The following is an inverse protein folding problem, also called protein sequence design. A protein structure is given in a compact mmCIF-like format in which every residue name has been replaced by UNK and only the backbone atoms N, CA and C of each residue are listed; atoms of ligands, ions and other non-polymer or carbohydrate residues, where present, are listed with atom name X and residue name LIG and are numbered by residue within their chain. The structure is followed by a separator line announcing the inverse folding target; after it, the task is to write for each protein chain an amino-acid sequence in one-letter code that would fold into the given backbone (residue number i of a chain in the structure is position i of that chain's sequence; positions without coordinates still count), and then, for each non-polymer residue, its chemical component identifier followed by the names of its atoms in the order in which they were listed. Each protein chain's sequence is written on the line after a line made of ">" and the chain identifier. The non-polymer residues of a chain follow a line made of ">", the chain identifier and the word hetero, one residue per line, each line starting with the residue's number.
data_IF_186058378232
#
_entry.id   IF_186058378232
#
_cell.length_a   1.000
_cell.length_b   1.000
_cell.length_c   1.000
_cell.angle_alpha   90.00
_cell.angle_beta   90.00
_cell.angle_gamma   90.00
#
_symmetry.space_group_name_H-M   'P 1'
#
loop_
_entity.id
_entity.type
_entity.pdbx_description
1 polymer ?
#
# COMPACT_ATOMS: atom_id res chain seq x y z
N UNK A 1 -12.20 23.11 1.78
CA UNK A 1 -12.24 21.57 1.35
C UNK A 1 -13.60 20.79 0.87
N UNK A 2 -13.84 20.82 -0.54
CA UNK A 2 -15.14 20.55 -1.00
C UNK A 2 -15.47 18.99 -0.33
N UNK A 3 -17.14 19.05 0.79
CA UNK A 3 -17.46 17.86 1.23
C UNK A 3 -17.27 16.67 0.49
N UNK A 4 -17.08 16.47 -0.87
CA UNK A 4 -16.91 15.32 -1.37
C UNK A 4 -15.28 14.92 -1.14
N UNK A 5 -14.65 15.54 -0.61
CA UNK A 5 -13.23 15.54 -0.93
C UNK A 5 -12.75 14.92 0.56
N UNK A 6 -13.43 15.36 1.84
CA UNK A 6 -12.97 15.23 3.27
C UNK A 6 -14.07 13.62 3.13
N UNK A 7 -15.01 13.57 2.78
CA UNK A 7 -15.38 11.93 2.42
C UNK A 7 -14.50 11.23 1.86
N UNK A 8 -14.32 11.22 0.98
CA UNK A 8 -13.44 10.57 0.23
C UNK A 8 -12.17 9.90 0.96
N UNK A 9 -11.06 10.68 2.00
CA UNK A 9 -10.36 11.32 2.99
C UNK A 9 -10.90 10.33 4.17
N UNK A 10 -12.00 10.37 4.73
CA UNK A 10 -12.42 9.63 5.54
C UNK A 10 -12.48 7.93 5.50
N UNK A 11 -13.50 8.08 4.20
CA UNK A 11 -13.78 6.81 3.24
C UNK A 11 -12.52 5.96 3.42
N UNK A 12 -10.78 6.46 2.93
CA UNK A 12 -9.54 6.20 2.83
C UNK A 12 -9.22 5.53 4.01
N UNK A 13 -9.49 6.33 4.81
CA UNK A 13 -8.49 6.60 6.17
C UNK A 13 -9.35 4.76 7.19
N UNK A 14 -10.84 4.54 6.92
CA UNK A 14 -11.59 3.97 7.25
C UNK A 14 -10.04 1.75 7.42
N UNK A 15 -9.36 2.23 6.21
CA UNK A 15 -8.99 0.75 6.22
C UNK A 15 -7.56 0.28 7.00
N UNK A 16 -7.27 1.66 7.71
CA UNK A 16 -6.36 1.49 9.24
C UNK A 16 -7.37 0.87 10.20
N UNK A 17 -8.37 0.83 10.54
CA UNK A 17 -9.58 0.24 11.22
C UNK A 17 -9.55 -0.93 11.50
N UNK A 18 -10.02 -1.30 10.12
CA UNK A 18 -10.10 -2.27 9.66
C UNK A 18 -9.22 -3.39 9.61
N UNK A 19 -9.94 -4.87 10.79
CA UNK A 19 -8.67 -5.67 10.94
C UNK A 19 -7.85 -6.49 9.43
N UNK A 20 -6.78 -6.89 8.86
CA UNK A 20 -6.47 -7.70 8.09
C UNK A 20 -7.34 -8.86 7.21
N UNK A 21 -7.81 -9.23 8.26
CA UNK A 21 -8.44 -10.41 7.71
C UNK A 21 -10.18 -10.25 7.03
N UNK A 22 -10.68 -9.34 8.26
CA UNK A 22 -11.70 -8.64 7.21
C UNK A 22 -11.69 -8.13 6.02
N UNK A 23 -10.05 -7.11 5.88
CA UNK A 23 -10.05 -6.81 4.53
C UNK A 23 -10.00 -8.01 3.59
N UNK A 24 -9.42 -8.59 4.06
CA UNK A 24 -9.22 -10.12 2.68
C UNK A 24 -10.64 -10.34 2.14
N UNK A 25 -11.16 -11.03 3.33
CA UNK A 25 -12.68 -11.57 2.77
C UNK A 25 -13.43 -10.26 2.04
N UNK A 26 -13.40 -9.20 2.19
CA UNK A 26 -14.04 -8.48 2.00
C UNK A 26 -13.51 -7.93 0.75
N UNK A 27 -12.49 -8.06 0.41
CA UNK A 27 -12.14 -8.19 -1.02
C UNK A 27 -12.00 -9.41 -2.03
N UNK A 28 -11.67 -10.30 -1.01
CA UNK A 28 -11.50 -11.41 -2.05
C UNK A 28 -13.08 -12.20 -2.50
N UNK A 29 -14.18 -11.83 -1.71
CA UNK A 29 -15.48 -12.37 -2.06
C UNK A 29 -15.93 -11.31 -3.42
N UNK A 30 -15.88 -10.16 -3.78
CA UNK A 30 -16.44 -9.62 -4.69
C UNK A 30 -15.42 -9.45 -5.94
N UNK A 31 -13.89 -9.42 -5.89
CA UNK A 31 -13.35 -10.34 -7.01
C UNK A 31 -13.60 -11.54 -7.46
N UNK A 32 -13.60 -12.80 -6.58
CA UNK A 32 -13.67 -13.79 -6.68
C UNK A 32 -15.27 -13.84 -7.20
N UNK A 33 -16.51 -12.83 -7.25
CA UNK A 33 -17.40 -12.74 -8.37
C UNK A 33 -17.33 -12.01 -9.71
N UNK A 34 -16.63 -11.33 -9.77
CA UNK A 34 -16.26 -11.07 -10.85
C UNK A 34 -15.51 -11.57 -11.31
N UNK A 35 -14.32 -12.29 -11.22
CA UNK A 35 -13.96 -13.37 -11.75
C UNK A 35 -14.66 -14.62 -12.60
N UNK A 36 -15.75 -15.10 -11.82
CA UNK A 36 -16.43 -15.97 -11.93
C UNK A 36 -17.60 -15.51 -13.18
N UNK A 37 -18.00 -14.17 -13.11
CA UNK A 37 -18.87 -13.61 -13.81
C UNK A 37 -18.11 -13.76 -15.54
N UNK A 38 -16.91 -13.13 -15.01
CA UNK A 38 -16.08 -13.08 -16.17
C UNK A 38 -15.75 -14.34 -16.76
N UNK A 39 -15.88 -15.44 -16.21
CA UNK A 39 -15.31 -16.55 -16.75
C UNK A 39 -16.57 -17.37 -17.50
N UNK A 40 -17.93 -17.17 -16.92
CA UNK A 40 -19.13 -17.71 -16.90
C UNK A 40 -19.13 -16.93 -18.51
N UNK A 41 -19.18 -15.66 -18.84
CA UNK A 41 -19.38 -14.97 -20.05
C UNK A 41 -18.83 -15.47 -21.12
N UNK A 42 -17.08 -15.84 -20.74
CA UNK A 42 -16.10 -16.05 -21.70
C UNK A 42 -16.47 -17.63 -22.43
N UNK A 43 -16.75 -18.43 -21.12
CA UNK A 43 -17.51 -19.50 -21.93
C UNK A 43 -18.79 -19.76 -22.77
N UNK A 44 -19.69 -18.99 -22.09
CA UNK A 44 -20.63 -18.62 -22.97
C UNK A 44 -20.32 -18.28 -24.73
N UNK A 45 -19.69 -17.06 -24.76
CA UNK A 45 -19.46 -16.59 -25.50
C UNK A 45 -18.02 -17.45 -26.92
N UNK A 46 -17.27 -17.20 -26.21
CA UNK A 46 -15.92 -18.28 -26.53
C UNK A 46 -15.75 -19.74 -26.85
N UNK A 47 -16.16 -20.17 -25.33
CA UNK A 47 -15.95 -21.65 -25.09
C UNK A 47 -14.27 -21.28 -24.47
N UNK A 48 -14.22 -20.51 -23.70
CA UNK A 48 -12.49 -20.39 -23.27
C UNK A 48 -13.11 -20.60 -21.49
N UNK A 49 -12.30 -21.20 -21.30
CA UNK A 49 -12.32 -21.37 -19.26
C UNK A 49 -10.89 -20.32 -18.94
N UNK A 50 -11.61 -19.06 -18.56
CA UNK A 50 -10.42 -18.05 -18.27
C UNK A 50 -10.23 -18.62 -16.71
N UNK A 51 -10.85 -19.44 -15.74
CA UNK A 51 -10.79 -19.34 -14.80
C UNK A 51 -10.97 -18.46 -13.59
N UNK A 52 -9.84 -18.16 -12.24
CA UNK A 52 -9.50 -17.24 -11.43
C UNK A 52 -8.34 -16.15 -11.84
N UNK A 53 -8.34 -15.24 -12.70
CA UNK A 53 -7.37 -14.08 -13.03
C UNK A 53 -7.05 -13.42 -12.31
N UNK A 54 -8.06 -13.04 -11.52
CA UNK A 54 -7.85 -11.61 -10.76
C UNK A 54 -7.46 -12.57 -8.97
N UNK A 55 -8.54 -12.83 -8.63
CA UNK A 55 -8.45 -13.66 -7.23
C UNK A 55 -7.46 -14.94 -7.32
N UNK A 56 -7.05 -15.91 -8.11
CA UNK A 56 -6.18 -16.42 -8.20
C UNK A 56 -4.85 -16.15 -7.98
N UNK A 57 -4.54 -14.72 -8.64
CA UNK A 57 -3.06 -14.13 -9.09
C UNK A 57 -2.98 -13.44 -7.48
N UNK A 58 -1.71 -12.33 -7.64
CA UNK A 58 -1.22 -11.63 -6.65
C UNK A 58 -2.32 -10.47 -7.08
N UNK A 59 -3.09 -9.97 -7.68
CA UNK A 59 -3.96 -8.95 -7.65
C UNK A 59 -5.07 -8.03 -6.64
N UNK A 60 -5.24 -9.51 -6.46
CA UNK A 60 -6.25 -9.65 -5.28
C UNK A 60 -5.38 -9.31 -3.79
N UNK A 61 -4.39 -9.87 -3.58
CA UNK A 61 -3.40 -9.55 -2.32
C UNK A 61 -2.87 -7.59 -3.05
N UNK A 62 -2.34 -7.82 -3.70
CA UNK A 62 -2.24 -6.03 -3.84
C UNK A 62 -2.96 -5.20 -3.45
N UNK A 63 -4.78 -5.16 -3.91
CA UNK A 63 -5.73 -4.78 -3.62
C UNK A 63 -5.60 -4.76 -2.31
N UNK A 64 -5.79 -5.72 -1.72
CA UNK A 64 -5.88 -5.62 -0.28
C UNK A 64 -4.99 -4.66 0.18
N UNK A 65 -3.50 -4.91 0.36
CA UNK A 65 -2.79 -4.02 0.74
C UNK A 65 -2.82 -2.27 0.16
N UNK A 66 -3.05 -2.06 -1.09
CA UNK A 66 -4.02 -0.87 -1.55
C UNK A 66 -4.54 -0.31 -0.34
N UNK A 67 -6.01 -1.07 0.39
CA UNK A 67 -7.24 -0.57 1.03
C UNK A 67 -6.49 -0.59 2.32
N UNK A 68 -5.68 -1.38 2.90
CA UNK A 68 -4.99 -1.49 4.05
C UNK A 68 -3.99 -0.47 4.23
N UNK A 69 -2.86 -0.01 3.31
CA UNK A 69 -1.98 0.98 4.07
C UNK A 69 -2.33 1.94 2.72
N UNK A 70 -3.08 2.53 2.92
CA UNK A 70 -3.72 3.64 1.90
C UNK A 70 -4.11 5.20 2.79
N UNK A 71 -4.47 4.62 4.09
CA UNK A 71 -4.58 5.45 5.17
C UNK A 71 -3.63 6.37 5.94
N UNK A 72 -2.13 4.92 6.10
CA UNK A 72 -0.83 5.60 6.21
C UNK A 72 -0.67 6.40 5.42
N UNK A 73 -0.70 6.34 4.40
CA UNK A 73 0.27 6.84 3.12
C UNK A 73 -0.13 8.27 3.26
N UNK A 74 -1.62 8.33 3.10
CA UNK A 74 -2.33 9.84 3.17
C UNK A 74 -2.08 10.55 4.33
N UNK A 75 -2.21 9.83 5.71
CA UNK A 75 -1.66 10.87 6.67
C UNK A 75 -0.19 11.34 6.34
N UNK A 76 0.53 10.68 5.79
CA UNK A 76 1.91 10.78 6.06
C UNK A 76 2.13 12.23 4.53
N UNK A 77 1.42 12.00 3.79
CA UNK A 77 1.03 12.83 2.77
C UNK A 77 0.62 14.15 2.83
N UNK A 78 -0.25 14.17 3.35
CA UNK A 78 -0.84 15.17 4.01
C UNK A 78 -0.49 16.30 5.13
N UNK A 79 0.74 15.58 5.82
CA UNK A 79 1.55 15.99 6.90
C UNK A 79 2.55 16.65 6.31
N UNK A 80 3.24 16.21 4.53
CA UNK A 80 3.90 16.66 3.96
C UNK A 80 3.60 18.07 3.06
N UNK A 81 2.42 18.02 2.56
CA UNK A 81 1.50 18.63 1.84
C UNK A 81 1.27 20.00 3.03
N UNK A 82 0.86 19.77 3.97
CA UNK A 82 1.07 20.66 5.19
C UNK A 82 2.00 21.78 5.52
N UNK A 83 3.56 21.07 4.99
CA UNK A 83 4.84 22.01 5.12
C UNK A 83 5.03 22.82 3.85
N UNK A 84 3.76 22.90 2.61
CA UNK A 84 3.71 24.09 1.27
C UNK A 84 3.12 24.85 1.68
N UNK A 85 3.81 26.02 1.73
CA UNK A 85 2.79 27.48 1.61
C UNK A 85 2.13 27.78 0.58
N UNK A 86 0.99 28.14 0.73
CA UNK A 86 -0.18 28.27 -0.27
C UNK A 86 0.48 29.77 -1.27
N UNK A 87 1.51 30.50 -0.61
CA UNK A 87 2.41 31.61 -1.71
C UNK A 87 2.78 31.20 -2.89
N UNK A 88 3.22 29.65 -2.75
CA UNK A 88 4.16 29.10 -4.03
C UNK A 88 2.89 29.04 -5.03
N UNK A 89 1.64 28.49 -4.53
CA UNK A 89 0.84 28.34 -5.48
C UNK A 89 0.59 29.95 -6.54
N UNK A 90 0.33 30.89 -5.42
CA UNK A 90 0.34 32.19 -6.12
C UNK A 90 1.31 32.98 -6.99
N UNK A 91 2.45 32.42 -6.66
CA UNK A 91 3.39 32.68 -7.58
C UNK A 91 3.72 32.01 -8.79
N UNK A 92 3.75 30.88 -8.86
CA UNK A 92 3.57 30.05 -10.26
C UNK A 92 2.03 30.13 -10.96
N UNK A 93 1.24 30.38 -10.54
CA UNK A 93 0.53 31.76 -11.24
C UNK A 93 0.60 32.66 -12.07
N UNK A 94 1.21 33.95 -11.00
CA UNK A 94 1.37 34.59 -11.63
C UNK A 94 2.66 34.52 -12.47
N UNK A 95 3.79 33.64 -12.59
CA UNK A 95 4.59 33.19 -13.95
C UNK A 95 3.86 32.54 -14.87
N UNK A 96 2.46 32.44 -14.77
CA UNK A 96 2.01 31.83 -16.19
C UNK A 96 1.74 30.30 -15.99
N UNK A 97 2.30 29.49 -15.27
CA UNK A 97 1.82 28.20 -14.35
C UNK A 97 0.02 28.00 -14.62
N UNK A 98 -0.10 26.79 -15.23
CA UNK A 98 -1.28 26.42 -15.08
C UNK A 98 -1.26 25.24 -13.94
N UNK A 99 -2.70 24.38 -13.20
CA UNK A 99 -2.66 24.17 -12.45
C UNK A 99 -1.55 22.51 -12.13
N UNK A 100 -1.46 21.66 -13.48
CA UNK A 100 -1.04 20.45 -13.81
C UNK A 100 0.61 21.15 -13.68
N UNK A 101 1.06 22.13 -14.27
CA UNK A 101 2.21 22.70 -14.31
C UNK A 101 2.76 22.97 -13.07
N UNK A 102 2.10 23.45 -12.10
CA UNK A 102 2.55 23.79 -10.44
C UNK A 102 2.48 22.26 -9.83
N UNK A 103 1.58 21.99 -10.14
CA UNK A 103 1.45 20.45 -8.91
C UNK A 103 2.81 19.65 -9.84
N UNK A 104 3.51 19.58 -10.69
CA UNK A 104 4.34 18.74 -11.31
C UNK A 104 5.99 18.84 -11.24
N UNK A 105 5.72 20.83 -11.25
CA UNK A 105 7.28 21.80 -11.31
C UNK A 105 7.51 21.95 -9.19
N UNK A 106 6.21 22.57 -9.05
CA UNK A 106 6.57 22.84 -7.15
C UNK A 106 5.90 21.49 -6.58
N UNK A 107 4.99 21.35 -6.39
CA UNK A 107 4.94 20.41 -5.85
C UNK A 107 5.06 19.12 -5.94
N UNK A 108 5.34 18.33 -6.40
CA UNK A 108 5.66 17.32 -6.90
C UNK A 108 7.26 17.13 -6.20
N UNK A 109 8.32 17.93 -6.64
CA UNK A 109 9.12 17.82 -6.07
C UNK A 109 9.30 18.24 -4.97
N UNK A 110 8.76 19.36 -3.99
CA UNK A 110 8.34 19.49 -2.76
C UNK A 110 8.11 17.74 -2.09
N UNK A 111 7.23 17.47 -2.57
CA UNK A 111 6.63 16.29 -2.09
C UNK A 111 7.53 15.13 -1.70
N UNK A 112 8.80 15.01 -2.72
CA UNK A 112 9.53 13.95 -2.73
C UNK A 112 10.03 13.16 -1.65
N UNK A 113 10.60 14.04 -0.63
CA UNK A 113 10.83 13.52 0.53
C UNK A 113 9.74 12.72 1.52
N UNK A 114 8.40 13.51 1.28
CA UNK A 114 6.97 12.96 1.81
C UNK A 114 6.69 11.58 1.18
N UNK A 115 6.60 12.05 0.10
CA UNK A 115 6.58 10.56 -0.69
C UNK A 115 7.46 9.25 -0.45
N UNK A 116 8.93 9.54 -0.54
CA UNK A 116 9.80 8.90 0.10
C UNK A 116 9.60 8.33 1.71
N UNK A 117 9.36 9.00 2.21
CA UNK A 117 8.78 8.66 3.75
C UNK A 117 7.62 7.95 4.10
N UNK A 118 6.30 8.34 3.13
CA UNK A 118 5.25 7.29 3.40
C UNK A 118 5.26 6.06 2.39
N UNK A 119 6.02 5.60 1.08
CA UNK A 119 7.01 4.64 0.45
C UNK A 119 7.43 3.82 1.73
N UNK A 120 8.55 4.43 1.90
CA UNK A 120 9.06 3.31 3.39
C UNK A 120 8.42 2.68 4.48
N UNK A 121 7.63 3.66 5.29
CA UNK A 121 6.57 3.45 5.87
C UNK A 121 5.64 1.83 5.28
N UNK A 122 4.98 2.27 4.08
CA UNK A 122 4.28 1.15 3.84
C UNK A 122 4.57 0.01 3.32
N UNK A 123 6.31 0.36 3.26
CA UNK A 123 6.69 -0.99 2.32
C UNK A 123 7.36 -1.73 4.00
N UNK A 124 7.55 -1.14 4.88
CA UNK A 124 7.61 -1.71 6.15
C UNK A 124 6.87 -3.03 6.87
N UNK A 125 5.39 -1.63 6.16
CA UNK A 125 4.44 -2.32 6.96
C UNK A 125 3.91 -3.65 6.02
N UNK A 126 3.51 -3.71 4.70
CA UNK A 126 3.76 -4.68 3.73
C UNK A 126 4.54 -5.62 3.70
N UNK A 127 6.01 -5.76 4.28
CA UNK A 127 6.76 -6.96 4.76
C UNK A 127 5.99 -7.68 5.82
N UNK A 128 5.65 -7.05 6.79
CA UNK A 128 5.33 -7.72 8.26
C UNK A 128 3.67 -8.28 7.54
N UNK A 129 2.86 -7.81 6.77
CA UNK A 129 1.83 -8.25 6.52
C UNK A 129 1.18 -9.62 6.60
N UNK A 130 0.53 -10.03 7.62
CA UNK A 130 0.16 -11.79 7.61
C UNK A 130 -1.29 -11.92 7.57
N UNK A 131 -2.19 -11.07 8.03
CA UNK A 131 -3.83 -11.44 8.15
C UNK A 131 -4.13 -11.62 7.25
N UNK A 132 -4.50 -10.28 6.22
CA UNK A 132 -4.89 -10.34 5.08
C UNK A 132 -3.89 -11.29 3.89
N UNK A 133 -2.93 -11.45 3.68
CA UNK A 133 -2.03 -12.31 3.14
C UNK A 133 -2.31 -13.92 3.54
N UNK A 134 -2.37 -14.51 4.59
CA UNK A 134 -3.02 -15.76 4.71
C UNK A 134 -4.79 -16.20 4.12
N UNK A 135 -5.08 -14.98 4.04
CA UNK A 135 -6.51 -15.21 3.45
C UNK A 135 -6.69 -15.19 1.97
N UNK A 136 -5.86 -14.15 1.39
CA UNK A 136 -5.71 -13.90 0.30
C UNK A 136 -4.43 -14.23 -0.64
N UNK A 137 -3.09 -14.36 -0.39
CA UNK A 137 -2.67 -15.43 -1.09
C UNK A 137 -3.06 -16.46 -2.14
N UNK A 138 -2.62 -16.32 -3.65
CA UNK A 138 -2.62 -17.00 -5.00
C UNK A 138 -1.44 -18.27 -4.03
N UNK A 139 -2.37 -19.80 -4.96
CA UNK A 139 -1.47 -20.65 -4.53
C UNK A 139 0.18 -20.89 -4.65
N UNK A 140 0.62 -21.37 -4.00
CA UNK A 140 1.90 -21.13 -3.93
C UNK A 140 2.90 -20.28 -3.82
N UNK A 141 2.30 -19.05 -3.53
CA UNK A 141 2.72 -18.12 -2.84
C UNK A 141 2.98 -17.69 -1.61
N UNK A 142 4.10 -17.91 -1.22
CA UNK A 142 4.38 -17.82 0.41
C UNK A 142 5.44 -16.36 0.78
N UNK A 143 4.61 -15.56 1.78
CA UNK A 143 5.71 -14.50 1.95
C UNK A 143 6.77 -15.15 2.79
N UNK A 144 7.72 -14.26 2.98
CA UNK A 144 8.16 -14.43 4.72
C UNK A 144 7.59 -14.52 5.68
N UNK A 145 6.35 -13.05 6.16
CA UNK A 145 5.78 -13.30 7.14
C UNK A 145 4.88 -14.26 7.10
N UNK A 146 4.97 -15.30 6.08
CA UNK A 146 3.49 -16.43 6.04
C UNK A 146 4.56 -17.77 6.29
N UNK A 147 5.59 -17.88 5.73
CA UNK A 147 6.99 -18.82 5.96
C UNK A 147 7.07 -19.00 7.41
N UNK A 148 7.59 -17.52 8.29
CA UNK A 148 7.46 -17.50 9.63
C UNK A 148 6.59 -17.78 10.26
N UNK A 149 5.13 -17.73 10.27
CA UNK A 149 4.17 -18.42 10.89
C UNK A 149 3.64 -19.46 10.59
N UNK A 150 3.89 -20.07 9.42
CA UNK A 150 3.86 -21.57 9.14
C UNK A 150 5.62 -22.08 10.31
N UNK A 151 6.26 -21.80 10.12
CA UNK A 151 7.20 -22.68 10.55
C UNK A 151 7.00 -22.57 11.94
N UNK A 152 7.02 -21.28 12.55
CA UNK A 152 6.57 -20.96 13.90
C UNK A 152 5.02 -22.09 14.99
N UNK A 153 4.18 -22.35 13.88
CA UNK A 153 2.83 -23.31 14.35
C UNK A 153 3.40 -24.53 13.91
N UNK A 154 4.68 -24.99 13.18
CA UNK A 154 4.96 -25.91 13.20
C UNK A 154 6.19 -26.76 14.85
N UNK A 155 6.44 -25.52 15.39
CA UNK A 155 7.24 -25.30 16.40
C UNK A 155 8.68 -25.63 15.46
N UNK A 156 8.85 -25.03 15.03
CA UNK A 156 10.29 -25.71 14.40
C UNK A 156 11.00 -23.91 13.97
N UNK A 157 11.28 -23.38 15.35
CA UNK A 157 11.61 -22.09 15.38
C UNK A 157 13.20 -21.89 14.95
N UNK A 158 13.63 -22.92 15.25
CA UNK A 158 15.32 -22.48 14.35
C UNK A 158 15.28 -22.36 12.93
N UNK A 159 14.37 -23.28 12.71
CA UNK A 159 14.03 -22.69 10.70
C UNK A 159 13.09 -21.37 10.66
N UNK A 160 12.42 -21.39 11.25
CA UNK A 160 11.60 -19.95 11.19
C UNK A 160 12.76 -18.71 11.20
N UNK A 161 13.66 -18.94 12.37
CA UNK A 161 14.77 -17.71 12.38
C UNK A 161 15.66 -16.89 11.42
N UNK A 162 15.38 -17.95 10.32
CA UNK A 162 16.09 -17.47 8.99
C UNK A 162 15.29 -16.10 8.38
N UNK A 163 13.61 -16.77 7.91
CA UNK A 163 12.82 -15.66 7.49
C UNK A 163 12.55 -14.35 8.27
N UNK A 164 12.74 -14.82 9.90
CA UNK A 164 12.38 -13.85 10.48
C UNK A 164 13.43 -12.30 10.71
N UNK A 165 14.60 -13.07 10.99
CA UNK A 165 15.63 -12.38 10.50
C UNK A 165 16.00 -11.19 8.86
N UNK A 166 15.73 -12.25 8.03
CA UNK A 166 15.52 -11.42 6.77
C UNK A 166 14.25 -10.11 6.68
N UNK A 167 13.26 -10.61 7.45
CA UNK A 167 11.99 -9.57 7.56
C UNK A 167 12.67 -8.51 8.28
N UNK A 168 13.42 -8.42 9.16
CA UNK A 168 14.55 -7.33 10.26
C UNK A 168 15.75 -6.89 9.53
N UNK A 169 16.10 -7.41 8.40
CA UNK A 169 16.78 -6.88 8.13
C UNK A 169 16.93 -6.24 6.94
N UNK A 170 15.66 -6.73 5.83
CA UNK A 170 15.20 -5.55 5.18
C UNK A 170 14.35 -4.37 5.45
N UNK A 171 13.21 -4.63 6.37
CA UNK A 171 12.26 -3.57 7.07
C UNK A 171 13.29 -2.75 7.57
N UNK A 172 14.62 -2.50 8.72
CA UNK A 172 15.37 -2.05 9.16
C UNK A 172 16.10 -1.24 8.11
N UNK A 173 16.49 -1.29 7.03
CA UNK A 173 17.71 -0.84 6.56
C UNK A 173 17.00 0.51 5.45
N UNK A 174 15.79 0.71 5.42
CA UNK A 174 15.00 1.83 4.84
C UNK A 174 15.12 2.64 5.89
N UNK A 175 14.60 2.26 7.15
CA UNK A 175 14.51 3.15 8.56
C UNK A 175 15.10 3.88 8.78
N UNK A 176 16.54 3.53 8.60
CA UNK A 176 17.88 3.47 9.24
C UNK A 176 18.36 4.74 7.98
N UNK A 177 18.05 4.16 6.72
CA UNK A 177 18.16 5.67 5.51
C UNK A 177 17.52 6.77 5.70
N UNK A 178 16.25 6.75 6.21
CA UNK A 178 15.22 7.61 6.39
C UNK A 178 15.71 8.44 7.67
N UNK A 179 16.01 8.10 8.79
CA UNK A 179 15.75 8.20 9.99
C UNK A 179 17.70 9.26 10.23
N UNK A 180 18.26 9.16 9.22
CA UNK A 180 19.75 9.94 8.83
C UNK A 180 19.01 10.81 8.21
N UNK A 181 18.38 10.78 7.45
CA UNK A 181 18.32 11.72 6.00
C UNK A 181 17.54 12.20 7.02
N UNK A 182 16.53 12.51 7.87
CA UNK A 182 15.87 13.53 8.85
C UNK A 182 16.47 13.92 9.97
N UNK A 183 17.89 13.22 10.27
CA UNK A 183 18.45 14.21 11.38
C UNK A 183 19.76 14.67 10.70
N UNK A 184 19.66 14.76 9.19
CA UNK A 184 20.51 16.02 8.55
C UNK A 184 19.75 16.93 8.51
N UNK A 185 18.32 16.97 8.01
CA UNK A 185 17.53 18.01 7.63
C UNK A 185 17.33 19.09 8.81
N UNK A 186 17.63 17.98 9.30
CA UNK A 186 17.25 19.29 11.56
C UNK A 186 18.50 19.97 11.80
N UNK A 187 19.60 19.52 11.08
CA UNK A 187 21.19 20.03 11.48
C UNK A 187 21.41 21.64 10.82
N UNK A 188 20.52 21.54 9.85
CA UNK A 188 20.90 22.90 8.58
C UNK A 188 19.63 23.52 8.81
#
# INVERSE_FOLDING_TARGET
>A
PHPAMSLAAQIAAMGYAIPGSVIAVGVLVPIGRLDNALDAWMRATFNISTGLLLSGTIVALIFAYLVRFLAISLGTLEASLGRIKPNLDNAARSLGHGPTSTLLRVHAPLLASGLLTATILVFVDVMKELPATLIVRPFNFDTLAVQVYRLAADERLAEASAPALAIILVGVLPVIVLSRQMSRSRGN
#
